data_IF_909665146371
#
_entry.id   IF_909665146371
#
_cell.length_a   1.000
_cell.length_b   1.000
_cell.length_c   1.000
_cell.angle_alpha   90.00
_cell.angle_beta   90.00
_cell.angle_gamma   90.00
#
_symmetry.space_group_name_H-M   'P 1'
#
loop_
_entity.id
_entity.type
_entity.pdbx_description
1 polymer ?
#
# COMPACT_ATOMS: atom_id res chain seq x y z
N UNK A 1 -52.63 -8.69 -43.20
CA UNK A 1 -52.40 -9.66 -42.48
C UNK A 1 -51.87 -8.98 -41.09
N UNK A 2 -52.33 -9.13 -40.55
CA UNK A 2 -52.46 -10.29 -39.51
C UNK A 2 -51.36 -10.46 -38.59
N UNK A 3 -51.63 -10.79 -37.39
CA UNK A 3 -51.90 -10.78 -36.07
C UNK A 3 -51.37 -10.37 -34.71
N UNK A 4 -51.93 -9.46 -33.83
CA UNK A 4 -51.79 -10.12 -32.32
C UNK A 4 -50.62 -10.18 -31.49
N UNK A 5 -50.70 -9.07 -30.19
CA UNK A 5 -49.56 -9.00 -28.95
C UNK A 5 -50.50 -10.74 -28.39
N UNK A 6 -49.95 -10.48 -26.78
CA UNK A 6 -49.21 -9.96 -26.29
C UNK A 6 -48.29 -11.15 -25.18
N UNK A 7 -47.89 -10.80 -24.07
CA UNK A 7 -47.10 -11.17 -22.48
C UNK A 7 -45.77 -12.44 -22.91
N UNK A 8 -44.85 -11.72 -21.87
CA UNK A 8 -45.24 -11.98 -20.70
C UNK A 8 -43.43 -11.65 -19.62
N UNK A 9 -43.65 -10.81 -19.24
CA UNK A 9 -42.89 -10.38 -17.78
C UNK A 9 -42.36 -11.46 -17.16
N UNK A 10 -41.21 -12.03 -16.63
CA UNK A 10 -41.05 -12.92 -14.98
C UNK A 10 -40.31 -12.46 -13.86
N UNK A 11 -41.50 -11.76 -13.18
CA UNK A 11 -41.36 -11.56 -11.54
C UNK A 11 -40.23 -12.20 -11.37
N UNK A 12 -39.51 -11.55 -10.09
CA UNK A 12 -38.80 -12.32 -8.72
C UNK A 12 -38.12 -12.93 -8.59
N UNK A 13 -37.04 -13.40 -8.38
CA UNK A 13 -36.20 -14.54 -7.67
C UNK A 13 -35.88 -13.76 -6.35
N UNK A 14 -35.94 -13.69 -5.14
CA UNK A 14 -35.28 -13.18 -4.15
C UNK A 14 -34.93 -14.91 -3.55
N UNK A 15 -33.52 -14.89 -3.66
CA UNK A 15 -33.06 -15.88 -2.34
C UNK A 15 -33.01 -15.72 -1.30
N UNK A 16 -34.56 -16.01 -0.72
CA UNK A 16 -34.12 -16.62 1.14
C UNK A 16 -33.36 -17.26 1.12
N UNK A 17 -32.22 -17.22 2.05
CA UNK A 17 -32.03 -18.56 2.72
C UNK A 17 -32.37 -19.00 3.92
N UNK A 18 -32.93 -19.89 4.42
CA UNK A 18 -33.91 -20.42 5.27
C UNK A 18 -33.04 -20.17 6.48
N UNK A 19 -34.04 -19.26 7.72
CA UNK A 19 -33.94 -19.46 8.76
C UNK A 19 -33.42 -20.62 9.56
N UNK A 20 -32.27 -20.85 9.72
CA UNK A 20 -32.19 -21.85 10.68
C UNK A 20 -32.89 -21.62 11.98
N UNK A 21 -33.95 -22.88 12.35
CA UNK A 21 -34.42 -22.93 13.44
C UNK A 21 -33.22 -23.09 14.32
N UNK A 22 -32.85 -22.14 15.48
CA UNK A 22 -32.30 -22.22 16.90
C UNK A 22 -32.49 -23.45 17.25
N UNK A 23 -32.18 -25.01 17.28
CA UNK A 23 -32.53 -26.22 18.71
C UNK A 23 -31.82 -25.48 19.54
N UNK A 24 -31.99 -25.09 20.21
CA UNK A 24 -32.25 -25.04 22.12
C UNK A 24 -30.84 -26.34 22.51
N UNK A 25 -29.74 -26.33 23.13
CA UNK A 25 -28.84 -26.88 23.26
C UNK A 25 -29.66 -28.18 24.18
N UNK A 26 -29.29 -29.14 23.95
CA UNK A 26 -29.98 -30.56 25.03
C UNK A 26 -28.81 -30.59 26.20
N UNK A 27 -29.04 -30.00 27.31
CA UNK A 27 -28.06 -30.51 28.58
C UNK A 27 -27.85 -32.07 28.36
N UNK A 28 -26.50 -31.96 28.48
CA UNK A 28 -26.20 -33.88 28.93
C UNK A 28 -25.56 -33.19 30.35
N UNK A 29 -26.16 -34.11 31.88
CA UNK A 29 -25.38 -33.93 32.86
C UNK A 29 -24.02 -33.95 32.63
N UNK A 30 -23.15 -32.83 33.84
CA UNK A 30 -22.13 -33.07 34.24
C UNK A 30 -21.37 -34.27 34.86
N UNK A 31 -20.18 -34.42 33.85
CA UNK A 31 -19.56 -35.31 34.39
C UNK A 31 -18.80 -34.88 35.99
N UNK A 32 -18.34 -35.70 36.88
CA UNK A 32 -17.85 -35.38 38.37
C UNK A 32 -16.64 -34.65 37.94
N UNK A 33 -15.73 -33.88 38.29
CA UNK A 33 -14.34 -33.28 38.06
C UNK A 33 -13.45 -34.36 39.00
N UNK A 34 -12.47 -34.17 38.37
CA UNK A 34 -11.10 -35.34 38.58
C UNK A 34 -10.73 -34.88 40.07
N UNK A 35 -9.98 -35.72 40.75
CA UNK A 35 -9.20 -35.36 42.00
C UNK A 35 -8.70 -34.52 41.98
N UNK A 36 -8.48 -33.62 42.35
CA UNK A 36 -7.05 -32.57 43.07
C UNK A 36 -6.11 -33.12 43.30
N UNK A 37 -4.95 -33.05 42.11
CA UNK A 37 -3.49 -33.30 42.75
C UNK A 37 -2.88 -32.83 44.33
N UNK A 38 -2.00 -33.65 44.86
CA UNK A 38 -1.97 -33.19 46.24
C UNK A 38 -0.23 -32.16 46.06
N UNK A 39 -0.72 -31.25 47.66
CA UNK A 39 -0.27 -30.19 47.33
C UNK A 39 1.73 -30.59 47.41
N UNK A 40 2.30 -29.99 47.04
CA UNK A 40 4.08 -30.41 47.20
C UNK A 40 4.16 -29.77 48.36
N UNK A 41 5.13 -30.41 49.50
CA UNK A 41 5.80 -30.42 50.61
C UNK A 41 6.28 -29.24 50.66
N UNK A 42 6.66 -27.83 51.93
CA UNK A 42 7.80 -27.00 51.60
C UNK A 42 9.03 -27.85 52.12
N UNK A 43 10.01 -27.69 50.95
CA UNK A 43 11.37 -27.95 51.12
C UNK A 43 12.01 -27.36 50.35
N UNK A 44 12.88 -26.11 50.76
CA UNK A 44 13.89 -25.56 49.60
C UNK A 44 13.85 -23.93 48.62
N UNK A 45 14.14 -22.92 49.62
CA UNK A 45 14.14 -21.72 49.64
C UNK A 45 15.17 -21.43 48.66
N UNK A 46 14.57 -21.37 47.44
CA UNK A 46 15.31 -21.22 45.94
C UNK A 46 14.59 -19.25 45.63
N UNK A 47 15.93 -18.79 46.15
CA UNK A 47 16.34 -17.44 45.77
C UNK A 47 16.48 -17.24 44.57
N UNK A 48 14.67 -16.08 43.98
CA UNK A 48 15.24 -16.11 42.50
C UNK A 48 16.37 -15.67 41.69
N UNK A 49 17.07 -16.27 41.08
CA UNK A 49 18.60 -15.46 40.68
C UNK A 49 18.35 -14.38 39.89
N UNK A 50 18.66 -13.40 40.11
CA UNK A 50 18.88 -11.58 39.77
C UNK A 50 20.20 -11.89 38.38
N UNK A 51 20.80 -12.59 38.67
CA UNK A 51 21.52 -12.94 36.87
C UNK A 51 20.35 -13.53 35.93
N UNK A 52 19.05 -14.12 35.92
CA UNK A 52 18.45 -14.56 34.69
C UNK A 52 17.62 -13.45 34.37
N UNK A 53 17.27 -12.32 35.27
CA UNK A 53 16.28 -11.18 34.57
C UNK A 53 17.31 -10.41 33.74
N UNK A 54 18.38 -10.19 34.57
CA UNK A 54 19.80 -9.20 33.64
C UNK A 54 20.03 -9.67 32.56
N UNK A 55 20.19 -11.08 32.36
CA UNK A 55 20.61 -11.45 30.82
C UNK A 55 19.42 -11.91 29.81
N UNK A 56 18.00 -11.61 30.84
CA UNK A 56 17.22 -11.67 29.66
C UNK A 56 17.18 -10.37 29.08
N UNK A 57 17.24 -9.17 29.81
CA UNK A 57 17.23 -7.74 29.41
C UNK A 57 18.33 -7.27 28.54
N UNK A 58 19.61 -7.81 29.21
CA UNK A 58 21.19 -7.60 28.34
C UNK A 58 20.64 -8.20 26.51
N UNK A 59 20.19 -9.53 26.88
CA UNK A 59 19.56 -10.21 25.41
C UNK A 59 18.78 -9.32 24.59
N UNK A 60 17.64 -8.51 25.11
CA UNK A 60 16.85 -7.84 24.57
C UNK A 60 17.29 -6.20 23.92
N UNK A 61 18.37 -6.17 25.10
CA UNK A 61 18.87 -4.60 24.46
C UNK A 61 19.90 -4.87 23.69
N UNK A 62 20.73 -5.76 23.51
CA UNK A 62 21.38 -6.30 22.41
C UNK A 62 21.01 -6.27 20.85
N UNK A 63 19.52 -6.96 20.94
CA UNK A 63 19.13 -7.54 20.02
C UNK A 63 18.34 -6.25 19.60
N UNK A 64 18.16 -4.98 20.01
CA UNK A 64 17.42 -4.18 19.49
C UNK A 64 18.88 -2.94 19.53
N UNK A 65 19.78 -3.07 19.65
CA UNK A 65 20.76 -2.40 19.23
C UNK A 65 21.47 -2.79 17.79
N UNK A 66 21.02 -4.72 17.79
CA UNK A 66 21.63 -4.59 16.86
C UNK A 66 20.58 -4.14 15.13
N UNK A 67 19.56 -4.69 15.65
CA UNK A 67 18.08 -4.25 14.95
C UNK A 67 18.46 -2.47 14.74
N UNK A 68 18.60 -2.01 15.53
CA UNK A 68 18.79 -0.38 15.29
C UNK A 68 19.98 -0.32 14.91
N UNK A 69 20.76 -0.44 14.28
CA UNK A 69 22.32 -0.42 14.11
C UNK A 69 22.13 -1.19 12.54
N UNK A 70 21.74 -2.18 12.06
CA UNK A 70 21.06 -3.03 11.02
C UNK A 70 20.34 -1.52 10.34
N UNK A 71 19.43 -1.41 10.43
CA UNK A 71 18.60 -0.76 10.18
C UNK A 71 19.47 1.24 9.80
N UNK A 72 19.58 1.20 10.84
CA UNK A 72 20.41 3.18 10.45
C UNK A 72 21.45 2.34 9.82
N UNK A 73 22.18 2.22 9.59
CA UNK A 73 23.57 1.46 8.56
C UNK A 73 23.08 0.98 7.24
N UNK A 74 22.01 0.15 7.49
CA UNK A 74 20.95 0.18 5.72
C UNK A 74 20.53 1.14 5.23
N UNK A 75 19.85 2.53 6.01
CA UNK A 75 19.84 3.69 5.73
C UNK A 75 20.72 4.60 5.36
N UNK A 76 21.79 4.28 5.97
CA UNK A 76 23.36 5.34 5.59
C UNK A 76 23.57 5.06 3.91
N UNK A 77 23.78 3.56 4.04
CA UNK A 77 24.14 3.18 2.56
C UNK A 77 23.51 3.43 0.94
N UNK A 78 21.77 3.24 1.99
CA UNK A 78 20.74 3.86 0.59
C UNK A 78 21.01 5.72 0.68
N UNK A 79 21.04 6.15 1.53
CA UNK A 79 21.35 7.75 1.60
C UNK A 79 22.96 8.15 0.83
N UNK A 80 23.83 7.07 0.88
CA UNK A 80 24.80 7.28 -0.16
C UNK A 80 24.77 7.11 -1.17
N UNK A 81 24.10 6.28 -1.41
CA UNK A 81 23.91 5.55 -2.35
C UNK A 81 22.92 6.63 -3.52
N UNK A 82 21.45 7.20 -3.08
CA UNK A 82 21.22 7.90 -3.65
C UNK A 82 21.86 9.78 -3.58
N UNK A 83 22.56 9.88 -2.78
CA UNK A 83 23.67 11.11 -2.88
C UNK A 83 24.66 10.92 -4.11
N UNK A 84 25.18 9.97 -4.20
CA UNK A 84 26.12 9.39 -5.15
C UNK A 84 25.60 9.13 -6.67
N UNK A 85 24.21 9.27 -7.13
CA UNK A 85 23.71 9.06 -8.35
C UNK A 85 23.01 10.63 -8.65
N UNK A 86 23.38 11.19 -7.81
CA UNK A 86 22.49 12.95 -7.99
C UNK A 86 21.15 12.89 -7.37
N UNK A 87 20.85 12.01 -6.83
CA UNK A 87 19.14 11.95 -6.25
C UNK A 87 19.44 12.99 -5.11
N UNK A 88 19.69 14.30 -5.13
CA UNK A 88 19.44 15.10 -4.03
C UNK A 88 18.06 14.78 -3.72
N UNK A 89 17.25 14.33 -3.02
CA UNK A 89 16.05 13.95 -2.20
C UNK A 89 16.05 15.87 -1.84
N UNK A 90 14.75 16.55 -2.29
CA UNK A 90 14.56 17.54 -2.12
C UNK A 90 14.48 17.36 0.03
N UNK A 91 15.41 18.41 0.27
CA UNK A 91 14.98 18.32 1.76
C UNK A 91 13.69 18.58 2.46
N UNK A 92 13.15 17.87 1.97
CA UNK A 92 11.54 17.78 2.43
C UNK A 92 11.11 17.18 3.97
N UNK A 93 12.15 16.46 3.93
CA UNK A 93 12.46 15.52 6.17
C UNK A 93 12.80 16.89 6.78
N UNK A 94 13.95 17.72 6.41
CA UNK A 94 14.01 18.87 7.37
C UNK A 94 13.69 20.16 7.04
N UNK A 95 12.88 20.53 6.58
CA UNK A 95 12.17 21.85 6.62
C UNK A 95 11.31 21.93 7.66
N UNK A 96 10.56 20.80 7.67
CA UNK A 96 9.93 20.67 8.51
C UNK A 96 10.23 20.98 10.41
N UNK A 97 11.27 20.73 10.58
CA UNK A 97 11.56 20.71 12.13
C UNK A 97 12.84 22.16 11.91
N UNK A 98 13.21 22.72 10.88
CA UNK A 98 14.01 24.08 10.96
C UNK A 98 13.80 25.15 10.41
N UNK A 99 12.17 25.43 9.56
CA UNK A 99 11.44 26.53 9.62
C UNK A 99 10.31 26.93 11.00
N UNK A 100 10.53 27.05 12.34
CA UNK A 100 10.37 27.88 13.35
C UNK A 100 9.75 29.07 12.57
N UNK A 101 9.10 29.20 11.61
CA UNK A 101 8.21 30.23 11.38
C UNK A 101 6.45 30.16 12.06
N UNK A 102 6.45 31.20 13.14
CA UNK A 102 5.18 30.73 13.96
C UNK A 102 4.16 31.30 13.16
N UNK A 103 3.93 31.92 12.57
CA UNK A 103 2.78 32.66 12.36
C UNK A 103 2.34 32.61 10.89
N UNK A 104 2.12 30.98 10.47
CA UNK A 104 1.02 30.09 9.62
C UNK A 104 0.25 29.23 9.93
N UNK A 105 0.35 28.72 11.35
CA UNK A 105 -0.39 28.01 12.20
C UNK A 105 -1.62 28.02 12.22
N UNK A 106 -2.54 27.35 11.19
CA UNK A 106 -3.89 26.59 11.38
C UNK A 106 -3.89 25.18 11.93
N UNK A 107 -4.23 25.06 12.72
CA UNK A 107 -3.69 24.03 14.15
C UNK A 107 -4.62 23.06 13.77
N UNK A 108 -4.25 22.25 12.67
CA UNK A 108 -4.78 21.06 12.27
C UNK A 108 -4.32 19.69 11.30
N UNK A 109 -2.77 20.23 11.41
CA UNK A 109 -1.49 19.26 11.08
C UNK A 109 -1.60 18.71 12.58
N UNK A 110 -2.08 17.65 13.20
CA UNK A 110 -1.85 16.96 14.08
C UNK A 110 -0.53 16.17 14.02
N UNK A 111 0.18 15.77 14.82
CA UNK A 111 1.71 15.30 15.27
C UNK A 111 1.28 13.50 14.58
N UNK A 112 0.10 13.23 14.47
CA UNK A 112 -0.06 12.06 14.24
C UNK A 112 -0.22 10.89 12.95
N UNK A 113 -0.29 12.15 12.05
CA UNK A 113 -0.25 11.94 10.46
C UNK A 113 0.36 10.57 9.72
N UNK A 114 0.47 10.20 9.47
CA UNK A 114 0.95 9.20 8.36
C UNK A 114 1.55 9.01 7.09
N UNK A 115 2.55 9.77 6.64
CA UNK A 115 2.79 9.77 5.16
C UNK A 115 3.63 8.35 4.62
N UNK A 116 3.03 7.80 3.27
CA UNK A 116 4.35 6.61 3.17
C UNK A 116 4.33 6.65 1.46
N UNK A 117 5.32 6.37 1.07
CA UNK A 117 5.63 6.35 -0.30
C UNK A 117 6.46 5.41 -0.58
N UNK A 118 6.88 4.87 -1.97
CA UNK A 118 7.80 3.43 -2.22
C UNK A 118 8.67 4.43 -2.74
N UNK A 119 9.52 3.13 -3.01
CA UNK A 119 11.24 3.62 -2.63
C UNK A 119 11.35 3.96 -4.55
N UNK A 120 10.35 3.77 -5.02
CA UNK A 120 10.80 3.96 -6.29
C UNK A 120 9.54 5.29 -7.41
N UNK A 121 9.27 5.87 -5.88
CA UNK A 121 8.70 7.23 -6.40
C UNK A 121 9.14 8.38 -6.27
N UNK A 122 9.56 9.01 -7.22
CA UNK A 122 9.98 10.23 -7.09
C UNK A 122 9.18 11.85 -6.36
N UNK A 123 9.91 12.75 -5.73
CA UNK A 123 9.19 13.68 -5.05
C UNK A 123 9.55 14.90 -5.72
N UNK A 124 8.59 15.78 -6.50
CA UNK A 124 8.62 17.25 -6.89
C UNK A 124 8.29 18.44 -6.78
N UNK A 125 7.60 18.31 -6.13
CA UNK A 125 6.38 19.62 -5.24
C UNK A 125 6.00 18.94 -3.79
N UNK A 126 5.69 19.91 -3.21
CA UNK A 126 4.51 19.70 -2.09
C UNK A 126 3.26 19.42 -2.29
N UNK A 127 2.81 18.05 -1.32
CA UNK A 127 1.70 17.63 -2.17
C UNK A 127 0.58 17.94 -0.91
N UNK A 128 0.95 18.85 0.19
CA UNK A 128 -0.33 19.32 0.88
C UNK A 128 -1.59 19.89 0.19
N UNK A 129 -0.99 20.94 -0.50
CA UNK A 129 -2.16 21.57 -1.33
C UNK A 129 -3.15 20.74 -1.87
N UNK A 130 -2.68 19.80 -2.36
CA UNK A 130 -3.39 18.92 -3.01
C UNK A 130 -4.34 17.73 -2.56
N UNK A 131 -4.48 17.68 -1.18
CA UNK A 131 -5.10 16.76 -0.22
C UNK A 131 -6.47 17.10 0.61
N UNK A 132 -7.54 16.60 0.14
CA UNK A 132 -8.52 16.77 1.06
C UNK A 132 -8.28 16.53 2.51
N UNK A 133 -8.62 17.65 2.96
CA UNK A 133 -8.63 17.82 4.59
C UNK A 133 -9.48 16.97 5.17
N UNK A 134 -10.48 16.75 4.81
CA UNK A 134 -11.81 15.76 5.03
C UNK A 134 -11.71 14.44 5.41
N UNK A 135 -11.02 14.42 4.55
CA UNK A 135 -10.32 12.90 4.65
C UNK A 135 -9.89 11.82 5.46
N UNK A 136 -10.14 10.67 5.45
CA UNK A 136 -9.20 9.64 6.88
C UNK A 136 -8.52 9.14 6.12
N UNK A 137 -8.40 8.39 4.70
CA UNK A 137 -7.42 7.82 4.19
C UNK A 137 -7.34 8.17 2.27
N UNK A 138 -6.04 8.73 2.28
CA UNK A 138 -5.90 9.31 0.92
C UNK A 138 -4.73 8.65 0.19
N UNK A 139 -4.86 7.82 -1.34
CA UNK A 139 -4.09 7.15 -2.09
C UNK A 139 -3.62 7.46 -3.42
N UNK A 140 -2.67 7.23 -4.02
CA UNK A 140 -2.68 7.81 -6.13
C UNK A 140 -3.30 6.43 -6.27
N UNK A 141 -3.35 6.86 -7.61
CA UNK A 141 -3.80 5.61 -8.30
C UNK A 141 -3.08 5.10 -9.64
N UNK A 142 -2.78 4.12 -10.39
CA UNK A 142 -2.47 3.82 -11.48
C UNK A 142 -3.46 4.65 -12.37
N UNK A 143 -4.79 4.49 -12.40
CA UNK A 143 -5.87 5.00 -13.03
C UNK A 143 -6.93 6.25 -12.10
N UNK A 144 -6.91 7.23 -12.68
CA UNK A 144 -7.62 8.29 -11.94
C UNK A 144 -9.03 8.85 -12.81
N UNK A 145 -10.41 8.19 -12.93
CA UNK A 145 -11.41 8.48 -13.06
C UNK A 145 -11.75 9.79 -13.40
N UNK A 146 -11.25 10.97 -12.65
CA UNK A 146 -11.71 12.54 -12.28
C UNK A 146 -12.48 12.65 -11.06
N UNK A 147 -12.94 11.49 -10.49
CA UNK A 147 -14.15 11.64 -9.62
C UNK A 147 -12.65 11.36 -7.97
N UNK A 148 -12.94 12.04 -7.39
CA UNK A 148 -11.89 11.67 -6.17
C UNK A 148 -12.59 10.72 -5.24
N UNK A 149 -13.95 10.36 -4.79
CA UNK A 149 -14.68 9.71 -3.94
C UNK A 149 -14.63 8.26 -5.06
N UNK A 150 -14.84 8.16 -6.49
CA UNK A 150 -15.14 7.43 -7.15
C UNK A 150 -14.41 5.69 -6.72
N UNK A 151 -15.48 4.93 -6.65
CA UNK A 151 -14.68 3.68 -6.13
C UNK A 151 -14.37 3.16 -7.74
N UNK A 152 -14.53 3.71 -8.59
CA UNK A 152 -13.71 2.68 -9.84
C UNK A 152 -12.47 3.23 -10.22
N UNK A 153 -11.91 4.23 -9.32
CA UNK A 153 -10.40 4.44 -9.45
C UNK A 153 -9.67 3.40 -9.05
N UNK A 154 -8.66 3.29 -9.82
CA UNK A 154 -7.40 2.15 -9.16
C UNK A 154 -6.58 2.58 -8.30
N UNK A 155 -6.55 2.94 -6.96
CA UNK A 155 -5.86 3.17 -6.01
C UNK A 155 -4.35 2.17 -6.41
N UNK A 156 -3.11 2.93 -6.30
CA UNK A 156 -1.65 2.30 -5.38
C UNK A 156 -1.17 2.56 -4.66
N UNK A 157 -0.18 1.55 -4.49
CA UNK A 157 0.73 1.58 -2.90
C UNK A 157 1.72 2.76 -2.71
N UNK A 158 2.01 3.52 -4.21
CA UNK A 158 3.13 4.49 -4.11
C UNK A 158 2.86 5.53 -3.18
N UNK A 159 2.15 6.14 -3.16
CA UNK A 159 2.13 7.10 -2.33
C UNK A 159 0.54 6.94 -1.35
N UNK A 160 0.43 7.61 -0.37
CA UNK A 160 -0.72 7.43 0.69
C UNK A 160 -0.49 8.79 1.74
N UNK A 161 -1.44 9.74 2.46
CA UNK A 161 -1.46 10.63 3.12
C UNK A 161 -2.86 9.60 4.22
N UNK A 162 -2.42 9.40 5.61
CA UNK A 162 -3.75 9.09 6.44
C UNK A 162 -3.73 9.50 7.39
N UNK A 163 -4.91 9.70 7.48
CA UNK A 163 -5.23 10.47 9.36
C UNK A 163 -5.29 9.84 10.14
N UNK A 164 -4.77 9.98 11.48
CA UNK A 164 -4.68 8.86 12.48
C UNK A 164 -5.91 9.11 12.96
N UNK A 165 -7.00 8.05 13.17
CA UNK A 165 -8.23 8.07 14.19
C UNK A 165 -9.16 6.72 14.18
N UNK A 166 -9.85 6.59 14.47
CA UNK A 166 -10.37 5.30 14.85
C UNK A 166 -10.62 4.43 13.74
N UNK A 167 -11.42 5.33 12.70
CA UNK A 167 -11.84 4.70 11.27
C UNK A 167 -10.56 4.37 10.45
N UNK A 168 -9.58 5.18 10.35
CA UNK A 168 -7.97 4.38 9.43
C UNK A 168 -7.61 3.51 10.64
N UNK A 169 -7.92 3.65 11.66
CA UNK A 169 -6.82 2.47 12.45
C UNK A 169 -8.08 0.73 12.61
N UNK A 170 -9.58 1.08 12.11
CA UNK A 170 -10.02 -0.09 12.04
C UNK A 170 -10.08 -0.49 10.55
N UNK A 171 -9.84 0.63 9.47
CA UNK A 171 -9.59 0.16 8.34
C UNK A 171 -8.13 -0.87 7.70
N UNK A 172 -7.16 -0.03 8.28
CA UNK A 172 -5.93 -0.66 8.18
C UNK A 172 -6.49 -2.68 8.90
N UNK A 173 -6.76 -2.53 10.13
CA UNK A 173 -7.18 -3.82 10.52
C UNK A 173 -7.85 -4.67 9.37
N UNK A 174 -9.00 -4.39 9.03
CA UNK A 174 -9.57 -4.95 8.33
C UNK A 174 -8.86 -5.16 6.98
N UNK A 175 -8.19 -3.80 6.29
CA UNK A 175 -7.43 -4.44 5.04
C UNK A 175 -6.54 -5.33 5.19
N UNK A 176 -5.59 -5.50 6.67
CA UNK A 176 -4.79 -6.47 6.50
C UNK A 176 -5.13 -7.66 6.75
N UNK A 177 -6.56 -7.90 7.71
CA UNK A 177 -6.94 -9.09 7.66
C UNK A 177 -7.57 -9.83 6.79
N UNK A 178 -7.82 -9.12 5.11
CA UNK A 178 -8.81 -9.22 4.15
C UNK A 178 -7.82 -10.14 3.64
N UNK A 179 -6.50 -10.40 3.77
CA UNK A 179 -5.51 -11.13 3.20
C UNK A 179 -5.60 -12.55 3.46
N UNK A 180 -6.62 -13.22 4.60
CA UNK A 180 -6.69 -14.07 4.74
C UNK A 180 -8.04 -14.66 3.86
N UNK A 181 -8.82 -13.34 3.65
CA UNK A 181 -9.66 -13.72 2.83
C UNK A 181 -9.10 -14.17 1.09
N UNK A 182 -8.04 -13.61 0.82
CA UNK A 182 -7.89 -13.89 -0.89
C UNK A 182 -6.63 -13.57 -0.70
N UNK A 183 -6.20 -14.93 -0.33
CA UNK A 183 -4.23 -15.65 -0.89
C UNK A 183 -3.58 -15.62 -1.88
N UNK A 184 -2.99 -15.21 -2.28
CA UNK A 184 -1.74 -14.94 -3.41
C UNK A 184 -2.17 -13.73 -3.81
N UNK A 185 -2.92 -12.60 -3.71
CA UNK A 185 -3.44 -11.45 -3.93
C UNK A 185 -2.14 -10.43 -3.50
N UNK A 186 -2.03 -9.16 -4.36
CA UNK A 186 -1.13 -8.42 -3.73
C UNK A 186 -2.36 -7.24 -2.68
N UNK A 187 -1.45 -6.34 -2.02
CA UNK A 187 -2.51 -5.88 -1.30
C UNK A 187 -2.82 -4.72 -1.73
N UNK A 188 -2.31 -4.39 -3.18
CA UNK A 188 -3.46 -3.22 -3.54
C UNK A 188 -4.58 -3.57 -4.41
N UNK A 189 -4.41 -5.37 -4.98
CA UNK A 189 -5.38 -5.95 -5.44
C UNK A 189 -6.74 -6.54 -4.26
N UNK A 190 -6.26 -6.43 -3.36
CA UNK A 190 -6.92 -6.62 -2.16
C UNK A 190 -7.62 -5.08 -1.70
N UNK A 191 -7.16 -4.11 -2.09
CA UNK A 191 -7.82 -2.82 -1.93
C UNK A 191 -8.66 -2.90 -2.98
N UNK A 192 -8.52 -2.78 -3.93
CA UNK A 192 -9.33 -2.85 -5.38
C UNK A 192 -10.99 -3.92 -4.75
N UNK A 193 -10.31 -4.94 -4.30
CA UNK A 193 -11.48 -5.92 -4.16
C UNK A 193 -12.50 -4.91 -2.77
N UNK A 194 -11.97 -4.92 -1.44
CA UNK A 194 -11.99 -4.66 -0.68
C UNK A 194 -12.99 -2.68 -0.39
N UNK A 195 -12.54 -1.99 -1.19
CA UNK A 195 -12.67 -0.52 -1.09
C UNK A 195 -14.40 -0.52 -1.58
N UNK A 196 -14.81 -1.11 -2.07
CA UNK A 196 -16.45 -1.48 -2.77
C UNK A 196 -17.42 -1.89 -1.48
N UNK A 197 -16.94 -2.62 -0.74
CA UNK A 197 -17.21 -3.51 0.55
C UNK A 197 -17.63 -2.56 1.49
N UNK A 198 -19.08 -3.28 2.31
CA UNK A 198 -19.96 -2.15 3.43
C UNK A 198 -19.62 -1.86 4.40
N UNK A 199 -18.45 -2.43 4.75
CA UNK A 199 -17.50 -2.44 5.75
C UNK A 199 -17.26 -0.69 5.91
N UNK A 200 -16.30 -0.30 4.44
CA UNK A 200 -16.21 1.16 4.53
C UNK A 200 -17.25 2.01 4.69
N UNK A 201 -18.54 1.50 4.32
CA UNK A 201 -19.37 2.64 4.53
C UNK A 201 -20.11 2.34 5.85
N UNK A 202 -19.89 1.06 6.61
CA UNK A 202 -20.33 1.19 8.20
C UNK A 202 -19.74 1.91 9.11
N UNK A 203 -18.31 1.84 8.78
CA UNK A 203 -17.16 2.66 9.80
C UNK A 203 -17.05 4.37 9.53
N UNK A 204 -17.72 4.42 8.43
CA UNK A 204 -17.68 5.67 7.53
C UNK A 204 -16.55 6.49 7.08
N UNK A 205 -15.85 5.58 6.67
CA UNK A 205 -14.55 6.13 6.10
C UNK A 205 -14.88 6.32 5.26
N UNK A 206 -14.07 8.58 5.19
CA UNK A 206 -14.05 9.08 4.33
C UNK A 206 -12.44 8.69 3.65
N UNK A 207 -12.62 8.16 2.17
CA UNK A 207 -11.62 7.23 1.11
C UNK A 207 -11.76 8.16 0.37
N UNK A 208 -10.30 8.81 0.07
CA UNK A 208 -9.92 9.51 -1.23
C UNK A 208 -9.13 9.09 -2.41
N UNK A 209 -9.03 9.53 -3.56
CA UNK A 209 -8.04 8.60 -4.48
C UNK A 209 -7.64 10.13 -4.97
N UNK A 210 -6.25 10.12 -4.83
CA UNK A 210 -5.60 10.96 -5.91
C UNK A 210 -5.45 11.69 -7.32
N UNK A 211 -5.58 12.59 -7.79
CA UNK A 211 -5.14 12.67 -9.23
C UNK A 211 -4.18 12.53 -9.67
N UNK A 212 -4.05 11.57 -10.74
CA UNK A 212 -2.65 11.18 -11.38
C UNK A 212 -2.44 12.70 -11.80
N UNK A 213 -3.30 14.07 -12.61
CA UNK A 213 -2.46 15.25 -12.43
C UNK A 213 -1.24 15.57 -11.86
N UNK A 214 -1.54 15.32 -10.22
CA UNK A 214 -0.44 15.89 -9.24
C UNK A 214 0.57 14.65 -8.90
N UNK A 215 -0.18 13.66 -8.79
CA UNK A 215 0.06 12.06 -8.00
C UNK A 215 0.37 11.04 -9.15
N UNK A 216 1.09 11.19 -10.18
CA UNK A 216 1.33 10.68 -11.47
C UNK A 216 1.59 9.22 -11.28
N UNK A 217 1.77 8.33 -12.15
CA UNK A 217 2.91 7.25 -12.44
C UNK A 217 3.12 6.91 -14.05
N UNK A 218 3.46 6.04 -14.29
CA UNK A 218 4.06 5.50 -15.74
C UNK A 218 3.23 5.10 -16.40
N UNK A 219 1.84 4.44 -15.39
CA UNK A 219 0.64 4.12 -16.04
C UNK A 219 -0.33 5.16 -16.54
N UNK A 220 -0.35 6.58 -15.65
CA UNK A 220 -0.64 8.08 -15.63
C UNK A 220 -0.05 8.67 -15.36
N UNK A 221 1.04 8.73 -16.39
CA UNK A 221 2.37 10.07 -16.37
C UNK A 221 1.25 11.54 -16.52
N UNK A 222 1.56 12.14 -15.05
CA UNK A 222 0.67 13.05 -14.93
C UNK A 222 1.44 14.70 -16.22
N UNK A 223 0.95 14.84 -17.10
CA UNK A 223 0.97 15.97 -18.31
C UNK A 223 1.45 17.14 -17.90
N UNK A 224 1.55 17.82 -16.98
CA UNK A 224 2.10 19.40 -16.50
C UNK A 224 3.00 18.99 -15.51
N UNK A 225 4.20 19.04 -16.30
CA UNK A 225 5.52 19.57 -14.71
C UNK A 225 5.29 20.50 -14.16
N UNK A 226 4.88 21.42 -14.53
CA UNK A 226 4.54 22.41 -13.53
C UNK A 226 4.01 22.49 -11.93
N UNK A 227 2.61 20.98 -12.22
CA UNK A 227 1.80 20.41 -10.83
C UNK A 227 2.36 19.98 -10.17
N UNK A 228 2.55 18.56 -10.92
CA UNK A 228 3.53 17.74 -10.47
C UNK A 228 4.02 17.38 -9.34
N UNK A 229 3.11 16.79 -8.36
CA UNK A 229 3.84 16.44 -6.91
C UNK A 229 4.67 15.33 -6.71
N UNK A 230 4.53 14.17 -7.46
CA UNK A 230 5.43 12.56 -7.02
C UNK A 230 5.05 12.23 -8.71
N UNK A 231 6.24 11.47 -9.03
CA UNK A 231 6.10 10.42 -9.47
C UNK A 231 6.34 8.90 -9.73
N UNK A 232 5.15 7.88 -9.65
CA UNK A 232 5.62 6.24 -9.34
C UNK A 232 6.03 5.66 -10.29
N UNK A 233 7.00 5.12 -10.35
CA UNK A 233 6.87 3.61 -11.23
C UNK A 233 6.44 2.51 -10.99
N UNK A 234 4.75 2.63 -11.22
CA UNK A 234 3.91 1.96 -11.18
C UNK A 234 3.64 0.74 -12.28
N UNK A 235 2.82 0.21 -13.02
CA UNK A 235 2.94 -0.55 -13.67
C UNK A 235 4.40 -1.09 -14.65
N UNK A 236 5.10 -1.28 -13.62
CA UNK A 236 6.69 -1.72 -14.11
C UNK A 236 6.81 -2.74 -13.78
N UNK A 237 7.33 -3.65 -14.59
CA UNK A 237 7.84 -5.15 -13.48
C UNK A 237 9.63 -5.04 -13.79
N UNK A 238 10.04 -5.96 -12.99
CA UNK A 238 11.45 -5.78 -12.64
C UNK A 238 12.50 -4.81 -12.30
N UNK A 239 13.59 -5.00 -11.44
CA UNK A 239 14.48 -3.61 -10.98
C UNK A 239 15.26 -3.07 -11.53
N UNK A 240 15.63 -3.87 -13.06
CA UNK A 240 16.25 -3.12 -14.13
C UNK A 240 15.89 -2.51 -14.88
N UNK A 241 14.35 -2.54 -15.13
CA UNK A 241 13.28 -1.66 -15.63
C UNK A 241 13.01 -0.47 -15.28
N UNK A 242 12.96 -1.15 -13.98
CA UNK A 242 12.37 0.37 -13.12
C UNK A 242 13.78 1.26 -12.65
N UNK A 243 14.81 0.59 -12.27
CA UNK A 243 16.07 1.92 -12.43
C UNK A 243 16.34 2.61 -13.93
N UNK A 244 16.17 1.81 -15.15
CA UNK A 244 16.29 2.02 -16.00
C UNK A 244 15.21 3.70 -16.50
N UNK A 245 13.68 3.53 -16.39
CA UNK A 245 13.34 4.71 -16.67
C UNK A 245 13.11 5.80 -15.66
N UNK A 246 13.40 5.45 -14.42
CA UNK A 246 13.66 5.81 -13.28
C UNK A 246 14.87 7.23 -13.22
N UNK A 247 16.13 6.48 -14.20
CA UNK A 247 16.97 7.34 -14.75
C UNK A 247 16.57 8.43 -15.55
N UNK A 248 15.83 7.85 -16.63
CA UNK A 248 15.20 8.99 -17.74
C UNK A 248 14.36 9.91 -16.88
N UNK A 249 13.65 9.49 -16.08
CA UNK A 249 12.60 10.76 -15.30
C UNK A 249 13.12 11.56 -14.33
N UNK A 250 14.57 11.07 -13.96
CA UNK A 250 15.43 12.14 -13.56
C UNK A 250 15.89 13.00 -13.72
N UNK A 251 16.54 12.81 -15.59
CA UNK A 251 16.91 13.43 -16.40
C UNK A 251 16.14 14.67 -17.20
N UNK A 252 14.82 14.23 -17.29
CA UNK A 252 13.45 14.64 -17.33
C UNK A 252 13.66 16.02 -16.53
N UNK A 253 13.19 15.61 -15.61
CA UNK A 253 12.98 16.85 -13.74
C UNK A 253 14.20 17.70 -14.32
N UNK A 254 15.82 17.38 -13.90
CA UNK A 254 16.51 18.02 -14.11
C UNK A 254 17.01 19.08 -15.53
N UNK A 255 16.13 18.72 -16.61
CA UNK A 255 16.32 19.25 -18.08
C UNK A 255 14.94 20.64 -17.84
N UNK A 256 13.94 19.99 -17.21
CA UNK A 256 12.95 20.80 -16.73
C UNK A 256 13.37 21.98 -15.94
N UNK A 257 13.70 21.71 -15.26
CA UNK A 257 14.19 22.64 -13.54
C UNK A 257 15.23 23.80 -14.17
N UNK A 258 15.92 23.09 -15.35
CA UNK A 258 17.09 24.04 -16.55
C UNK A 258 16.29 25.12 -17.25
N UNK A 259 15.03 25.08 -17.21
CA UNK A 259 14.52 25.72 -18.23
C UNK A 259 13.70 27.06 -17.58
N UNK A 260 13.75 28.54 -18.35
CA UNK A 260 13.72 29.77 -18.55
C UNK A 260 12.01 29.33 -17.70
N UNK A 261 11.16 30.06 -16.75
CA UNK A 261 9.67 30.01 -16.50
C UNK A 261 9.01 29.96 -18.02
N UNK A 262 9.23 31.32 -18.89
CA UNK A 262 8.69 31.13 -20.15
C UNK A 262 8.41 29.68 -20.83
N UNK A 263 9.33 28.44 -21.12
CA UNK A 263 9.34 27.56 -21.43
C UNK A 263 9.08 26.23 -20.47
N UNK A 264 8.23 26.53 -19.40
CA UNK A 264 7.70 25.54 -18.72
C UNK A 264 6.92 24.93 -19.28
N UNK A 265 5.85 25.91 -19.79
CA UNK A 265 4.45 25.04 -20.21
C UNK A 265 4.62 25.15 -21.85
N UNK A 266 5.92 24.40 -22.09
CA UNK A 266 5.58 24.20 -23.56
C UNK A 266 5.04 23.04 -23.94
N UNK A 267 4.53 22.48 -24.94
CA UNK A 267 4.28 21.29 -25.18
C UNK A 267 5.44 19.94 -26.14
N UNK A 268 6.74 21.08 -25.98
CA UNK A 268 7.60 20.10 -26.23
C UNK A 268 8.59 19.29 -24.84
N UNK A 269 8.03 19.88 -23.60
CA UNK A 269 8.53 19.44 -22.35
C UNK A 269 7.65 18.64 -21.84
N UNK A 270 8.08 17.17 -21.80
CA UNK A 270 6.81 16.65 -21.74
C UNK A 270 8.14 15.16 -20.93
N UNK A 271 7.41 14.13 -19.99
CA UNK A 271 8.13 12.97 -19.76
C UNK A 271 8.71 12.24 -20.77
N UNK A 272 9.84 11.43 -21.42
CA UNK A 272 10.17 10.38 -21.63
C UNK A 272 9.72 9.41 -21.99
N UNK A 273 9.27 8.92 -20.15
CA UNK A 273 8.94 7.81 -19.82
C UNK A 273 7.62 7.29 -19.82
N UNK A 274 6.61 6.25 -19.31
CA UNK A 274 7.49 4.67 -19.56
C UNK A 274 8.40 4.27 -20.99
N UNK A 275 9.67 3.93 -20.78
CA UNK A 275 10.20 3.26 -22.14
C UNK A 275 10.36 1.68 -21.95
N UNK A 276 10.78 1.40 -20.97
CA UNK A 276 11.06 -0.46 -20.82
C UNK A 276 9.79 -0.56 -19.68
N UNK A 277 9.22 0.08 -18.79
CA UNK A 277 8.23 0.00 -18.34
C UNK A 277 6.97 0.15 -19.00
N UNK A 278 6.87 0.16 -20.17
CA UNK A 278 5.78 0.16 -21.29
C UNK A 278 5.18 -1.04 -21.78
N UNK A 279 3.55 -0.69 -21.87
CA UNK A 279 2.72 -1.69 -21.62
C UNK A 279 3.42 -3.01 -22.86
N UNK A 280 4.06 -2.35 -24.10
CA UNK A 280 4.60 -3.66 -24.48
C UNK A 280 5.80 -4.35 -24.13
N UNK A 281 6.56 -4.16 -23.00
CA UNK A 281 7.46 -5.30 -22.29
C UNK A 281 6.68 -5.48 -21.26
N UNK A 282 5.48 -5.28 -20.60
CA UNK A 282 4.92 -6.24 -20.10
C UNK A 282 4.39 -7.52 -20.56
N UNK A 283 4.08 -7.18 -21.70
CA UNK A 283 3.24 -8.07 -22.68
C UNK A 283 4.13 -9.15 -22.93
N UNK A 284 5.67 -8.57 -23.00
CA UNK A 284 6.69 -9.72 -23.30
C UNK A 284 6.95 -10.57 -22.05
N UNK A 285 7.01 -9.75 -21.07
CA UNK A 285 7.28 -10.30 -19.95
C UNK A 285 6.26 -11.74 -19.46
N UNK A 286 4.96 -11.03 -19.29
CA UNK A 286 3.84 -12.06 -19.30
C UNK A 286 3.66 -13.50 -20.32
N UNK A 287 3.97 -13.46 -21.10
CA UNK A 287 4.45 -14.44 -22.35
C UNK A 287 5.91 -15.46 -22.33
N UNK A 288 6.81 -14.89 -21.31
CA UNK A 288 8.16 -15.53 -21.05
C UNK A 288 7.44 -15.96 -19.66
N UNK A 289 6.58 -15.72 -18.83
CA UNK A 289 6.34 -15.91 -17.47
C UNK A 289 5.34 -17.07 -18.04
N UNK A 290 4.56 -17.35 -18.81
CA UNK A 290 4.15 -18.53 -19.32
C UNK A 290 4.65 -19.77 -19.84
N UNK A 291 5.92 -19.25 -21.05
CA UNK A 291 6.55 -20.18 -20.96
C UNK A 291 7.46 -21.14 -20.21
N UNK A 292 8.45 -20.39 -19.16
CA UNK A 292 8.59 -20.75 -18.22
C UNK A 292 7.73 -21.36 -17.06
N UNK A 293 6.39 -21.33 -16.84
CA UNK A 293 5.66 -21.85 -16.67
C UNK A 293 4.94 -23.58 -16.98
N UNK A 294 4.70 -23.45 -18.34
CA UNK A 294 4.66 -24.59 -19.36
C UNK A 294 6.37 -25.67 -19.46
N UNK A 295 7.00 -24.84 -19.35
CA UNK A 295 8.25 -25.79 -19.49
C UNK A 295 8.39 -26.17 -17.88
N UNK A 296 8.31 -25.45 -16.64
CA UNK A 296 8.62 -26.33 -15.29
C UNK A 296 7.34 -27.64 -15.64
N UNK A 297 6.04 -27.07 -15.59
CA UNK A 297 5.45 -28.24 -15.67
C UNK A 297 5.70 -29.89 -16.71
N UNK A 298 6.07 -29.31 -17.79
CA UNK A 298 7.10 -30.46 -18.90
C UNK A 298 7.93 -31.18 -18.02
N UNK A 299 9.05 -30.59 -17.90
CA UNK A 299 9.59 -31.43 -16.63
C UNK A 299 9.61 -32.19 -15.60
N UNK A 300 8.56 -31.61 -14.62
CA UNK A 300 8.04 -31.87 -13.87
C UNK A 300 7.35 -33.41 -14.48
N UNK A 301 6.95 -33.10 -15.60
CA UNK A 301 6.00 -34.63 -16.01
C UNK A 301 7.44 -36.02 -16.49
N UNK A 302 8.58 -35.45 -17.31
CA UNK A 302 9.51 -36.04 -17.42
C UNK A 302 10.54 -37.19 -16.07
N UNK A 303 10.09 -35.96 -14.81
CA UNK A 303 11.07 -37.09 -13.65
C UNK A 303 9.95 -37.80 -13.25
N UNK A 304 8.73 -37.78 -13.53
CA UNK A 304 7.78 -38.92 -13.03
C UNK A 304 7.83 -40.09 -13.89
N UNK A 305 8.44 -40.42 -14.90
CA UNK A 305 8.71 -41.14 -15.51
C UNK A 305 10.19 -42.06 -16.03
N UNK A 306 10.75 -42.58 -14.72
CA UNK A 306 11.87 -43.18 -14.38
C UNK A 306 11.55 -43.57 -13.64
#
# INVERSE_FOLDING_TARGET
MISSSPSSSPLSSAYIFPRRRLSSPSFLPLSSPPPKPPLPSNSGEIKPDVASNSAVYLRRVFTAIVFLSAVVLSCFVLYRATDSVGLKMPMVYYYYYASGNPDLLSDDVSSDNSRLADADVMWFRDPFPHFYFDADFQIACDHFSGISDGVENKPNGGFKFVRSNNRSIEFYKYWYSSREKFPGLHDQDVLNIIKNGTFIQDIGLKMRFLSTAYFGGFCEPSRDLNEVCTMHANCCFGLDSKLHDLRILLQDWKSYMSLPPRFKGSPLVSWRVPQNCSLDALLHFDLQSEDEKQEMDNNGKTDKRL
#
